data_IF_294999880418
#
_entry.id   IF_294999880418
#
_cell.length_a   1.000
_cell.length_b   1.000
_cell.length_c   1.000
_cell.angle_alpha   90.00
_cell.angle_beta   90.00
_cell.angle_gamma   90.00
#
_symmetry.space_group_name_H-M   'P 1'
#
loop_
_entity.id
_entity.type
_entity.pdbx_description
1 polymer ?
#
# COMPACT_ATOMS: atom_id res chain seq x y z
N UNK A 1 -7.45 37.04 15.81
CA UNK A 1 -6.04 36.44 16.84
C UNK A 1 -6.36 34.93 16.92
N UNK A 2 -5.99 33.95 16.81
CA UNK A 2 -6.09 32.40 16.54
C UNK A 2 -6.56 32.08 17.63
N UNK A 3 -7.99 31.47 17.83
CA UNK A 3 -8.68 31.25 18.68
C UNK A 3 -7.38 29.78 20.12
N UNK A 4 -6.89 30.57 20.70
CA UNK A 4 -6.27 28.84 21.64
C UNK A 4 -7.14 28.31 22.20
N UNK A 5 -7.02 27.31 21.47
CA UNK A 5 -7.76 25.92 22.04
C UNK A 5 -7.14 25.73 23.58
N UNK A 6 -8.08 25.77 24.48
CA UNK A 6 -7.55 25.47 25.92
C UNK A 6 -7.12 23.79 25.95
N UNK A 7 -5.60 24.06 26.78
CA UNK A 7 -4.80 23.02 26.15
C UNK A 7 -5.49 22.07 27.44
N UNK A 8 -4.72 20.56 27.45
CA UNK A 8 -6.11 19.67 27.94
C UNK A 8 -5.36 19.71 29.55
N UNK A 9 -5.23 19.47 31.26
CA UNK A 9 -4.82 19.65 32.14
C UNK A 9 -4.05 18.32 32.20
N UNK A 10 -4.17 17.27 31.43
CA UNK A 10 -3.13 15.80 31.44
C UNK A 10 -1.74 16.22 30.32
N UNK A 11 -0.96 16.40 30.88
CA UNK A 11 0.67 16.12 30.19
C UNK A 11 0.82 14.68 29.88
N UNK A 12 1.23 14.31 28.58
CA UNK A 12 1.19 13.50 28.38
C UNK A 12 2.79 13.62 27.62
N UNK A 13 3.73 13.26 28.09
CA UNK A 13 5.07 13.42 27.85
C UNK A 13 5.68 12.21 26.84
N UNK A 14 5.53 11.06 26.88
CA UNK A 14 5.63 10.41 25.63
C UNK A 14 4.72 9.68 25.17
N UNK A 15 3.92 10.59 23.76
CA UNK A 15 2.67 9.67 23.35
C UNK A 15 3.11 8.42 22.46
N UNK A 16 2.48 7.19 22.85
CA UNK A 16 2.75 6.02 21.91
C UNK A 16 1.59 6.27 21.01
N UNK A 17 1.31 6.75 20.00
CA UNK A 17 0.82 7.15 19.15
C UNK A 17 1.16 7.39 17.33
N UNK A 18 0.28 6.31 16.61
CA UNK A 18 0.67 6.73 15.34
C UNK A 18 -0.06 7.24 14.47
N UNK A 19 -0.09 8.15 13.62
CA UNK A 19 -0.45 9.36 12.94
C UNK A 19 -0.26 8.91 11.30
N UNK A 20 -0.72 8.45 10.57
CA UNK A 20 -0.42 7.95 9.23
C UNK A 20 -1.10 9.24 7.97
N UNK A 21 -0.60 10.22 8.17
CA UNK A 21 -1.34 10.83 6.55
C UNK A 21 -1.59 10.21 5.48
N UNK A 22 -2.63 11.21 4.84
CA UNK A 22 -3.42 9.95 3.60
C UNK A 22 -3.73 11.31 2.50
N UNK A 23 -2.84 10.82 1.23
CA UNK A 23 -3.47 11.28 0.19
C UNK A 23 -5.15 11.17 -0.01
N UNK A 24 -5.97 12.24 -0.61
CA UNK A 24 -7.05 12.13 -0.56
C UNK A 24 -7.42 13.77 -1.71
N UNK A 25 -7.78 12.93 -2.74
CA UNK A 25 -7.16 14.19 -4.18
C UNK A 25 -9.02 14.86 -4.15
N UNK A 26 -10.00 14.55 -3.29
CA UNK A 26 -11.15 14.58 -3.46
C UNK A 26 -11.62 15.74 -2.60
N UNK A 27 -10.80 16.20 -1.41
CA UNK A 27 -10.81 17.30 -0.58
C UNK A 27 -10.39 18.50 -1.13
N UNK A 28 -10.85 19.23 -0.70
CA UNK A 28 -9.51 21.01 -0.72
C UNK A 28 -8.71 21.13 -0.27
N UNK A 29 -7.52 21.47 -1.03
CA UNK A 29 -6.21 21.80 -0.24
C UNK A 29 -6.21 21.73 1.25
N UNK A 30 -6.88 22.85 1.76
CA UNK A 30 -6.57 23.05 3.23
C UNK A 30 -7.52 21.92 3.71
N UNK A 31 -7.57 21.18 3.46
CA UNK A 31 -8.05 19.80 4.05
C UNK A 31 -7.15 18.60 4.36
N UNK A 32 -6.34 18.19 5.23
CA UNK A 32 -5.85 17.35 5.20
C UNK A 32 -6.43 15.57 5.88
N UNK A 33 -6.41 14.79 5.17
CA UNK A 33 -6.66 13.27 6.08
C UNK A 33 -5.80 12.01 6.76
N UNK A 34 -6.18 12.30 8.02
CA UNK A 34 -5.18 11.18 8.95
C UNK A 34 -5.91 9.83 9.13
N UNK A 35 -5.32 8.87 9.41
CA UNK A 35 -5.55 7.58 10.01
C UNK A 35 -4.78 7.51 11.12
N UNK A 36 -5.66 7.18 12.18
CA UNK A 36 -5.21 7.71 13.67
C UNK A 36 -5.83 6.47 14.66
N UNK A 37 -5.47 6.14 15.58
CA UNK A 37 -5.80 5.16 16.53
C UNK A 37 -7.71 5.35 17.02
N UNK A 38 -8.12 4.30 17.27
CA UNK A 38 -9.57 4.13 17.13
C UNK A 38 -9.75 5.55 18.61
N UNK A 39 -8.55 4.84 19.66
CA UNK A 39 -8.77 5.59 21.29
C UNK A 39 -8.40 7.36 21.04
N UNK A 40 -8.01 7.80 20.21
CA UNK A 40 -7.82 9.10 19.73
C UNK A 40 -9.01 9.92 20.22
N UNK A 41 -9.00 10.70 20.81
CA UNK A 41 -9.92 11.91 20.91
C UNK A 41 -10.25 13.19 19.65
N UNK A 42 -11.07 13.92 19.39
CA UNK A 42 -11.02 15.23 17.87
C UNK A 42 -9.68 15.52 19.04
N UNK A 43 -9.93 16.35 20.79
CA UNK A 43 -9.20 17.55 21.32
C UNK A 43 -7.51 16.73 21.68
N UNK A 44 -6.87 15.12 21.93
CA UNK A 44 -6.06 15.25 21.54
C UNK A 44 -5.10 15.01 20.25
N UNK A 45 -6.10 14.84 18.66
CA UNK A 45 -5.69 15.13 17.62
C UNK A 45 -5.28 16.41 17.76
N UNK A 46 -5.88 17.43 17.92
CA UNK A 46 -5.48 19.04 17.84
C UNK A 46 -4.62 18.91 18.80
N UNK A 47 -4.38 18.61 19.66
CA UNK A 47 -3.33 18.88 20.89
C UNK A 47 -2.39 18.33 20.25
N UNK A 48 -1.70 17.44 19.74
CA UNK A 48 -0.84 16.55 19.10
C UNK A 48 -0.39 17.35 17.50
N UNK A 49 -1.49 17.69 16.87
CA UNK A 49 -0.84 18.55 15.49
C UNK A 49 -0.24 19.90 16.18
N UNK A 50 -1.03 20.66 16.76
CA UNK A 50 -0.01 21.96 17.11
C UNK A 50 1.20 22.02 18.15
N UNK A 51 0.92 20.78 18.68
CA UNK A 51 2.63 20.99 19.88
C UNK A 51 3.18 20.32 19.11
N UNK A 52 3.37 19.45 18.57
CA UNK A 52 4.02 18.43 18.31
C UNK A 52 4.62 18.94 16.36
N UNK A 53 3.94 19.46 16.10
CA UNK A 53 3.85 20.02 14.13
C UNK A 53 4.00 21.13 14.81
N UNK A 54 3.55 21.78 15.07
CA UNK A 54 3.21 23.39 14.89
C UNK A 54 2.46 23.91 14.26
N UNK A 55 1.26 23.01 13.67
CA UNK A 55 -0.04 23.10 12.78
C UNK A 55 -1.00 23.93 13.43
N UNK A 56 -1.40 25.20 12.26
CA UNK A 56 -2.50 25.97 13.17
C UNK A 56 -3.69 25.48 12.55
N UNK A 57 -5.03 25.04 13.09
CA UNK A 57 -6.15 23.59 12.92
C UNK A 57 -6.91 24.65 12.70
N UNK A 58 -8.21 24.89 12.20
CA UNK A 58 -9.49 25.91 12.19
C UNK A 58 -10.49 24.76 12.72
N UNK A 59 -10.74 23.25 12.08
CA UNK A 59 -11.88 22.23 12.41
C UNK A 59 -11.23 21.24 12.28
N UNK A 60 -11.80 20.18 12.65
CA UNK A 60 -11.21 18.68 13.06
C UNK A 60 -12.65 17.69 12.79
N UNK A 61 -12.64 16.90 11.88
CA UNK A 61 -13.68 15.97 11.76
C UNK A 61 -13.08 14.53 11.90
N UNK A 62 -13.87 13.65 13.10
CA UNK A 62 -13.14 12.51 13.17
C UNK A 62 -14.84 10.90 12.73
N UNK A 63 -14.27 10.05 11.72
CA UNK A 63 -15.00 9.24 11.73
C UNK A 63 -14.04 7.82 12.06
N UNK A 64 -15.33 6.87 12.66
CA UNK A 64 -14.85 5.55 12.71
C UNK A 64 -14.97 4.56 11.81
N UNK A 65 -14.20 4.19 11.62
CA UNK A 65 -13.97 3.09 10.35
C UNK A 65 -13.35 1.84 10.98
N UNK A 66 -14.52 0.61 10.52
CA UNK A 66 -14.76 -0.33 11.09
C UNK A 66 -14.01 -1.30 10.25
N UNK A 67 -13.02 -2.17 11.21
CA UNK A 67 -12.06 -3.43 9.87
C UNK A 67 -13.47 -4.17 9.16
N UNK A 68 -12.65 -4.46 7.50
CA UNK A 68 -13.56 -5.58 6.90
C UNK A 68 -12.62 -6.92 7.70
N UNK A 69 -13.88 -7.26 7.78
CA UNK A 69 -13.63 -9.34 8.35
C UNK A 69 -13.99 -10.28 7.29
N UNK A 70 -13.23 -10.58 7.03
CA UNK A 70 -12.98 -12.04 5.95
C UNK A 70 -13.07 -13.69 6.28
N UNK A 71 -13.59 -13.86 6.22
CA UNK A 71 -13.90 -15.60 6.56
C UNK A 71 -12.95 -16.42 5.52
N UNK A 72 -11.76 -17.05 6.23
CA UNK A 72 -10.86 -18.16 5.26
C UNK A 72 -11.03 -19.65 6.28
N UNK A 73 -11.54 -20.59 5.56
CA UNK A 73 -11.82 -21.57 6.37
C UNK A 73 -11.97 -22.12 7.57
N UNK A 74 -13.67 -21.10 7.66
CA UNK A 74 -14.14 -20.93 8.80
C UNK A 74 -13.85 -20.56 10.13
N UNK A 75 -12.48 -19.41 9.76
CA UNK A 75 -11.32 -18.50 10.84
C UNK A 75 -12.49 -17.23 10.49
N UNK A 76 -12.42 -16.47 10.99
CA UNK A 76 -12.43 -14.64 10.88
C UNK A 76 -10.98 -13.99 10.92
N UNK A 77 -10.76 -13.64 9.57
CA UNK A 77 -9.54 -13.11 9.57
C UNK A 77 -9.78 -11.60 9.30
N UNK A 78 -8.83 -10.76 9.79
CA UNK A 78 -8.97 -8.67 9.89
C UNK A 78 -8.24 -8.75 9.03
N UNK A 79 -8.74 -7.92 8.06
CA UNK A 79 -7.27 -8.00 7.01
C UNK A 79 -6.68 -6.72 7.22
N UNK A 80 -7.43 -5.42 7.58
CA UNK A 80 -6.92 -4.38 8.52
C UNK A 80 -7.14 -4.05 9.60
N UNK A 81 -6.71 -3.43 10.83
CA UNK A 81 -7.43 -2.99 11.95
C UNK A 81 -8.04 -1.94 11.41
N UNK A 82 -9.09 -1.71 12.76
CA UNK A 82 -9.79 -0.94 12.84
C UNK A 82 -9.00 0.79 13.34
N UNK A 83 -9.13 1.39 12.44
CA UNK A 83 -8.87 2.85 12.81
C UNK A 83 -10.20 3.95 12.55
N UNK A 84 -9.95 5.55 12.88
CA UNK A 84 -10.52 6.53 12.72
C UNK A 84 -9.47 7.52 11.66
N UNK A 85 -10.74 8.05 10.76
CA UNK A 85 -10.00 9.26 9.70
C UNK A 85 -10.52 10.56 10.38
N UNK A 86 -9.30 10.81 10.56
CA UNK A 86 -9.74 12.56 10.63
C UNK A 86 -9.42 13.37 10.05
N UNK A 87 -10.50 14.14 9.47
CA UNK A 87 -10.29 15.89 8.48
C UNK A 87 -9.57 16.05 9.11
N UNK A 88 -8.51 17.49 9.00
CA UNK A 88 -8.62 18.54 9.85
C UNK A 88 -8.43 19.29 8.57
N UNK A 89 -8.73 20.33 9.02
CA UNK A 89 -9.12 21.87 8.73
C UNK A 89 -7.83 22.93 9.00
N UNK A 90 -7.15 22.81 7.62
CA UNK A 90 -6.14 23.76 8.26
C UNK A 90 -6.00 25.30 8.05
N UNK A 91 -5.27 26.28 8.50
CA UNK A 91 -5.37 27.50 7.89
C UNK A 91 -4.72 28.11 6.60
N UNK A 92 -3.81 27.27 6.78
CA UNK A 92 -2.96 27.14 5.29
C UNK A 92 -2.74 25.96 4.44
N UNK A 93 -2.72 26.09 3.06
CA UNK A 93 -3.18 25.03 2.18
C UNK A 93 -1.84 24.41 1.62
N UNK A 94 -2.18 22.65 1.77
CA UNK A 94 -0.96 22.01 1.67
C UNK A 94 -1.57 21.21 0.19
N UNK A 95 -0.46 20.85 -0.40
CA UNK A 95 -0.70 20.38 -1.84
C UNK A 95 0.56 18.96 -1.31
N UNK A 96 -0.24 17.85 -2.16
CA UNK A 96 0.85 16.75 -2.06
C UNK A 96 1.99 16.65 -3.11
N UNK A 97 3.48 16.44 -2.93
CA UNK A 97 4.04 16.13 -3.98
C UNK A 97 3.57 15.38 -4.85
N UNK A 98 3.42 15.65 -6.44
CA UNK A 98 3.29 14.47 -7.30
C UNK A 98 3.78 13.24 -7.06
N UNK A 99 3.02 12.50 -7.79
CA UNK A 99 3.71 10.70 -7.19
C UNK A 99 5.31 10.37 -8.70
N UNK A 100 6.12 9.74 -8.34
CA UNK A 100 7.11 9.43 -8.92
C UNK A 100 6.80 8.69 -10.05
N UNK A 101 7.14 8.75 -11.27
CA UNK A 101 6.58 8.68 -12.60
C UNK A 101 7.60 7.32 -12.02
N UNK A 102 6.23 5.96 -12.13
CA UNK A 102 7.10 4.71 -12.31
C UNK A 102 7.28 4.19 -13.81
N UNK A 103 6.98 4.90 -14.24
CA UNK A 103 7.27 4.39 -16.39
C UNK A 103 8.99 4.56 -16.37
N UNK A 104 9.39 4.74 -15.58
CA UNK A 104 10.63 5.44 -15.61
C UNK A 104 11.17 4.02 -16.29
N UNK A 105 12.02 3.39 -16.80
CA UNK A 105 12.80 2.25 -17.00
C UNK A 105 13.07 1.33 -16.11
N UNK A 106 14.45 2.74 -15.51
CA UNK A 106 14.85 2.11 -14.06
C UNK A 106 13.90 1.20 -13.40
N UNK A 107 12.78 2.00 -12.46
CA UNK A 107 11.93 1.47 -11.94
C UNK A 107 11.08 0.45 -12.13
N UNK A 108 11.01 0.44 -13.59
CA UNK A 108 9.59 -0.25 -14.19
C UNK A 108 10.12 -1.97 -14.49
N UNK A 109 11.39 -1.61 -14.64
CA UNK A 109 12.06 -3.30 -14.66
C UNK A 109 12.03 -4.25 -13.59
N UNK A 110 12.67 -3.53 -12.47
CA UNK A 110 12.42 -4.09 -11.29
C UNK A 110 11.16 -4.32 -10.37
N UNK A 111 10.47 -4.05 -10.27
CA UNK A 111 9.09 -3.91 -10.05
C UNK A 111 7.79 -4.69 -10.77
N UNK A 112 8.31 -4.64 -12.08
CA UNK A 112 7.37 -5.88 -13.28
C UNK A 112 8.07 -6.99 -12.96
N UNK A 113 9.37 -7.22 -12.82
CA UNK A 113 10.23 -8.80 -12.67
C UNK A 113 10.08 -9.01 -10.88
N UNK A 114 9.94 -8.38 -10.13
CA UNK A 114 9.26 -9.07 -8.74
C UNK A 114 7.34 -9.22 -9.53
N UNK A 115 6.92 -8.26 -9.50
CA UNK A 115 5.49 -8.94 -9.74
C UNK A 115 5.20 -9.89 -10.40
N UNK A 116 5.89 -9.88 -11.41
CA UNK A 116 5.29 -11.34 -12.39
C UNK A 116 6.43 -12.22 -11.53
N UNK A 117 7.32 -12.56 -11.07
CA UNK A 117 7.49 -13.60 -9.89
C UNK A 117 6.63 -13.52 -8.85
N UNK A 118 6.01 -13.24 -8.34
CA UNK A 118 4.69 -12.82 -6.98
C UNK A 118 3.84 -13.71 -7.62
N UNK A 119 3.36 -13.41 -9.02
CA UNK A 119 2.54 -12.95 -9.49
C UNK A 119 2.42 -14.60 -10.11
N UNK A 120 3.29 -15.30 -10.83
CA UNK A 120 3.69 -16.52 -10.85
C UNK A 120 3.56 -17.65 -9.70
N UNK A 121 4.21 -17.04 -9.02
CA UNK A 121 4.25 -17.58 -7.42
C UNK A 121 2.45 -17.90 -6.83
N UNK A 122 2.21 -16.88 -7.08
CA UNK A 122 0.23 -17.12 -6.75
C UNK A 122 -0.39 -18.00 -7.63
N UNK A 123 -0.22 -17.60 -8.60
CA UNK A 123 -0.83 -18.41 -9.83
C UNK A 123 -0.85 -19.98 -9.36
N UNK A 124 0.91 -20.10 -9.55
CA UNK A 124 1.65 -21.57 -9.32
C UNK A 124 0.41 -21.97 -7.98
N UNK A 125 0.58 -21.03 -7.08
CA UNK A 125 0.09 -22.17 -5.63
C UNK A 125 -1.48 -21.92 -5.86
N UNK A 126 -1.87 -21.39 -6.66
CA UNK A 126 -3.88 -21.43 -6.56
C UNK A 126 -3.53 -22.82 -8.07
N UNK A 127 -2.88 -23.21 -8.34
CA UNK A 127 -2.82 -24.19 -9.50
C UNK A 127 -2.21 -25.55 -8.76
N UNK A 128 -1.58 -25.51 -7.74
CA UNK A 128 -1.45 -26.96 -7.07
C UNK A 128 -2.61 -27.82 -6.97
N UNK A 129 -3.00 -28.81 -7.66
CA UNK A 129 -3.86 -29.48 -8.01
C UNK A 129 -4.92 -29.56 -9.16
N UNK A 130 -4.30 -28.48 -9.62
CA UNK A 130 -5.34 -28.41 -10.88
C UNK A 130 -4.25 -27.74 -12.65
N UNK A 131 -3.76 -28.79 -13.41
CA UNK A 131 -3.05 -29.13 -14.43
C UNK A 131 -3.68 -28.29 -15.54
N UNK A 132 -3.23 -26.74 -15.43
CA UNK A 132 -3.61 -26.13 -17.07
C UNK A 132 -3.15 -26.64 -17.93
N UNK A 133 -3.42 -26.73 -18.78
CA UNK A 133 -3.19 -27.22 -20.36
C UNK A 133 -2.25 -26.60 -21.21
N UNK A 134 -1.41 -26.48 -21.37
CA UNK A 134 -0.52 -25.47 -22.62
C UNK A 134 -1.69 -25.04 -23.39
N UNK A 135 -1.36 -23.93 -23.68
CA UNK A 135 -1.73 -23.34 -24.99
C UNK A 135 -1.17 -23.97 -26.31
N UNK A 136 -1.69 -24.47 -27.01
CA UNK A 136 -1.19 -24.98 -28.81
C UNK A 136 -0.07 -23.89 -29.34
N UNK A 137 -0.22 -22.57 -28.69
CA UNK A 137 1.10 -21.61 -29.22
C UNK A 137 2.80 -22.36 -28.32
N UNK A 138 2.05 -22.42 -26.91
CA UNK A 138 2.98 -22.63 -25.63
C UNK A 138 3.97 -23.62 -26.09
N UNK A 139 3.11 -24.88 -26.61
CA UNK A 139 3.35 -26.48 -27.07
C UNK A 139 4.13 -26.02 -28.11
N UNK A 140 3.63 -25.43 -29.23
CA UNK A 140 4.78 -25.61 -30.41
C UNK A 140 6.59 -24.61 -30.16
N UNK A 141 6.02 -23.82 -29.30
CA UNK A 141 7.49 -23.04 -29.00
C UNK A 141 8.41 -23.79 -27.87
N UNK A 142 7.90 -24.76 -26.89
CA UNK A 142 8.14 -25.55 -25.86
C UNK A 142 8.81 -26.73 -26.98
N UNK A 143 8.26 -27.64 -27.90
CA UNK A 143 8.76 -28.46 -28.65
C UNK A 143 10.07 -28.03 -29.56
N UNK A 144 9.83 -26.62 -30.50
CA UNK A 144 10.84 -26.02 -31.02
C UNK A 144 12.32 -25.56 -30.49
N UNK A 145 11.76 -25.05 -29.02
CA UNK A 145 12.82 -25.31 -27.68
C UNK A 145 13.50 -26.29 -27.70
N UNK A 146 13.15 -27.49 -27.15
CA UNK A 146 13.49 -28.90 -27.11
C UNK A 146 14.31 -29.16 -27.98
N UNK A 147 13.92 -28.85 -29.56
CA UNK A 147 14.13 -30.01 -30.78
C UNK A 147 16.10 -29.01 -30.89
N UNK A 148 16.22 -27.60 -30.60
CA UNK A 148 17.00 -26.86 -30.35
C UNK A 148 18.33 -26.92 -29.77
N UNK A 149 17.68 -27.24 -28.80
CA UNK A 149 18.61 -27.70 -27.50
C UNK A 149 19.03 -28.89 -27.60
N UNK A 150 17.92 -29.98 -28.08
CA UNK A 150 18.53 -31.27 -28.67
C UNK A 150 20.12 -31.06 -29.81
N UNK A 151 19.65 -31.02 -30.66
CA UNK A 151 20.38 -30.33 -31.86
C UNK A 151 21.84 -29.64 -31.29
N UNK A 152 21.96 -28.56 -30.24
CA UNK A 152 23.26 -28.10 -29.83
C UNK A 152 23.96 -29.01 -28.95
N UNK A 153 22.97 -30.00 -28.12
CA UNK A 153 24.03 -31.19 -27.65
C UNK A 153 24.55 -31.84 -28.44
N UNK A 154 23.87 -32.40 -29.14
CA UNK A 154 23.94 -33.44 -30.42
C UNK A 154 25.00 -32.72 -30.71
N UNK A 155 25.24 -31.75 -31.30
CA UNK A 155 26.47 -30.78 -31.81
C UNK A 155 27.83 -30.72 -30.91
N UNK A 156 27.70 -30.52 -29.43
CA UNK A 156 28.59 -30.45 -28.69
C UNK A 156 29.05 -31.93 -28.84
N UNK A 157 28.02 -32.91 -28.88
CA UNK A 157 28.72 -34.23 -28.46
C UNK A 157 29.61 -34.76 -29.75
N UNK A 158 29.11 -34.15 -30.93
CA UNK A 158 29.58 -34.39 -32.28
C UNK A 158 31.24 -33.40 -32.34
N UNK A 159 31.62 -32.40 -31.41
CA UNK A 159 32.53 -31.77 -31.48
C UNK A 159 32.96 -30.85 -32.36
N UNK A 160 30.99 -30.06 -32.86
CA UNK A 160 31.22 -29.44 -34.16
C UNK A 160 31.14 -27.52 -33.26
N UNK A 161 31.47 -27.44 -32.21
CA UNK A 161 31.41 -26.31 -31.27
C UNK A 161 32.21 -26.74 -30.24
#
# INVERSE_FOLDING_TARGET
MSRSFGQGLREVWFPNLIFRMVRSPTLPANQVVFRVPPRCNKFDIFSYLTNIYGVKILDIRTMNYATQITRRGGKEIRREGAYKKAIVTLDDDFTWPTKPDVDKPEFKEEWETEKSKLYEQTVKRKLKGWRRRPEPEEKKKLDTYRKTQKEKEERRIEGLE
#
